data_IF_789009958744
#
_entry.id   IF_789009958744
#
_cell.length_a   1.000
_cell.length_b   1.000
_cell.length_c   1.000
_cell.angle_alpha   90.00
_cell.angle_beta   90.00
_cell.angle_gamma   90.00
#
_symmetry.space_group_name_H-M   'P 1'
#
loop_
_entity.id
_entity.type
_entity.pdbx_description
1 polymer ?
#
# COMPACT_ATOMS: atom_id res chain seq x y z
N UNK A 1 -21.50 2.05 -0.47
CA UNK A 1 -20.67 3.42 -0.43
C UNK A 1 -19.82 3.11 -1.23
N UNK A 2 -19.92 4.14 -3.16
CA UNK A 2 -18.66 4.00 -3.64
C UNK A 2 -17.80 5.10 -3.44
N UNK A 3 -17.09 4.65 -3.36
CA UNK A 3 -15.50 5.38 -2.98
C UNK A 3 -15.09 6.22 -4.69
N UNK A 4 -15.08 7.85 -3.94
CA UNK A 4 -14.82 8.22 -5.56
C UNK A 4 -13.37 7.87 -6.15
N UNK A 5 -13.54 7.15 -7.35
CA UNK A 5 -12.67 6.89 -8.33
C UNK A 5 -11.46 8.26 -8.36
N UNK A 6 -10.25 6.94 -8.45
CA UNK A 6 -8.95 8.73 -8.30
C UNK A 6 -9.51 9.34 -9.98
N UNK A 7 -9.84 10.48 -10.32
CA UNK A 7 -9.39 10.89 -11.57
C UNK A 7 -7.44 10.69 -12.43
N UNK A 8 -6.89 10.89 -11.26
CA UNK A 8 -5.35 10.23 -11.64
C UNK A 8 -4.94 8.84 -11.56
N UNK A 9 -4.51 8.76 -12.66
CA UNK A 9 -4.38 7.14 -13.06
C UNK A 9 -3.39 6.68 -12.23
N UNK A 10 -3.59 5.86 -11.36
CA UNK A 10 -2.71 5.39 -10.46
C UNK A 10 -1.76 4.52 -10.81
N UNK A 11 -0.34 4.45 -10.57
CA UNK A 11 0.61 3.84 -11.41
C UNK A 11 0.66 2.31 -9.84
N UNK A 12 1.08 1.78 -11.27
CA UNK A 12 1.31 0.78 -10.68
C UNK A 12 2.71 -0.41 -10.67
N UNK A 13 2.74 -1.18 -10.39
CA UNK A 13 3.99 -2.58 -10.49
C UNK A 13 3.82 -3.77 -9.91
N UNK A 14 4.28 -5.15 -10.81
CA UNK A 14 4.22 -6.34 -9.83
C UNK A 14 4.92 -6.45 -8.97
N UNK A 15 3.92 -7.36 -8.28
CA UNK A 15 4.91 -7.64 -6.85
C UNK A 15 6.40 -8.20 -6.95
N UNK A 16 6.42 -9.11 -8.27
CA UNK A 16 7.93 -9.69 -8.85
C UNK A 16 8.70 -8.39 -8.91
N UNK A 17 8.33 -6.65 -8.96
CA UNK A 17 9.37 -5.90 -9.28
C UNK A 17 9.74 -5.10 -7.95
N UNK A 18 9.05 -5.54 -6.74
CA UNK A 18 9.45 -4.98 -5.47
C UNK A 18 11.26 -5.56 -4.90
N UNK A 19 11.56 -4.69 -4.55
CA UNK A 19 12.76 -5.31 -4.02
C UNK A 19 13.32 -4.90 -2.60
N UNK A 20 12.18 -4.81 -1.95
CA UNK A 20 12.38 -4.50 -0.16
C UNK A 20 13.09 -3.34 0.21
N UNK A 21 13.77 -2.78 -0.89
CA UNK A 21 14.44 -1.55 -0.22
C UNK A 21 13.98 0.34 -0.51
N UNK A 22 13.18 -0.11 -1.35
CA UNK A 22 11.92 1.18 -1.79
C UNK A 22 11.75 1.83 0.01
N UNK A 23 11.49 3.33 -0.30
CA UNK A 23 12.00 4.04 0.97
C UNK A 23 10.59 3.85 1.62
N UNK A 24 9.59 4.37 1.01
CA UNK A 24 8.38 3.84 1.60
C UNK A 24 7.46 2.92 0.89
N UNK A 25 6.93 2.06 2.19
CA UNK A 25 6.79 0.64 1.85
C UNK A 25 5.26 0.77 2.62
N UNK A 26 3.97 0.76 2.29
CA UNK A 26 2.88 0.73 3.34
C UNK A 26 2.36 -1.10 3.07
N UNK A 27 2.00 -1.32 4.06
CA UNK A 27 1.35 -2.74 4.06
C UNK A 27 -0.03 -2.47 5.17
N UNK A 28 -0.82 -2.60 4.01
CA UNK A 28 -2.41 -2.64 4.50
C UNK A 28 -3.19 -3.84 4.82
N UNK A 29 -2.56 -4.78 5.12
CA UNK A 29 -3.32 -6.21 5.84
C UNK A 29 -3.30 -5.91 7.17
N UNK A 30 -3.75 -7.44 7.77
CA UNK A 30 -4.12 -7.06 9.39
C UNK A 30 -3.42 -7.78 9.71
N UNK A 31 -3.63 -7.65 11.59
CA UNK A 31 -2.31 -7.86 12.16
C UNK A 31 -2.17 -9.61 12.06
N UNK A 32 -2.42 -10.33 11.74
CA UNK A 32 -2.06 -11.59 11.66
C UNK A 32 -1.55 -11.83 10.76
N UNK A 33 -1.50 -11.55 9.22
CA UNK A 33 -0.61 -11.59 8.02
C UNK A 33 0.37 -11.04 8.55
N UNK A 34 0.21 -9.34 9.29
CA UNK A 34 1.46 -8.76 8.91
C UNK A 34 2.64 -9.76 10.49
N UNK A 35 1.89 -10.32 11.67
CA UNK A 35 2.97 -11.03 12.51
C UNK A 35 3.43 -12.38 11.75
N UNK A 36 2.66 -12.73 10.38
CA UNK A 36 3.25 -14.25 9.74
C UNK A 36 4.63 -13.59 8.84
N UNK A 37 4.64 -12.62 8.66
CA UNK A 37 6.19 -12.18 7.29
C UNK A 37 5.93 -11.23 6.84
N UNK A 38 6.54 -10.20 7.11
CA UNK A 38 6.27 -8.65 5.81
C UNK A 38 7.48 -8.52 5.66
N UNK A 39 7.62 -6.88 4.83
CA UNK A 39 8.99 -6.77 4.41
C UNK A 39 9.17 -5.66 5.43
N UNK A 40 10.75 -5.91 6.10
CA UNK A 40 11.31 -5.08 6.79
C UNK A 40 10.99 -3.88 7.13
N UNK A 41 11.32 -2.83 6.05
CA UNK A 41 11.04 -1.36 5.76
C UNK A 41 9.42 -0.81 5.39
N UNK A 42 8.42 -2.26 5.84
CA UNK A 42 7.20 -1.78 5.59
C UNK A 42 6.64 -1.11 6.74
N UNK A 43 5.22 -0.05 6.82
CA UNK A 43 4.99 0.62 7.61
C UNK A 43 4.15 -0.33 7.36
N UNK A 44 3.30 -0.70 8.89
CA UNK A 44 2.13 -1.85 8.63
C UNK A 44 0.83 -0.65 9.33
N UNK A 45 -0.35 -0.58 8.69
CA UNK A 45 -1.66 -0.15 9.06
C UNK A 45 -2.36 -1.05 8.43
N UNK A 46 -3.26 -1.42 9.00
CA UNK A 46 -4.61 -2.14 8.07
C UNK A 46 -5.39 -1.42 7.68
N UNK A 47 -6.36 -1.41 6.69
CA UNK A 47 -6.65 -0.93 5.37
C UNK A 47 -8.29 -0.28 6.07
N UNK A 48 -8.35 -0.99 7.41
CA UNK A 48 -9.50 -0.61 7.70
C UNK A 48 -9.49 0.71 9.07
N UNK A 49 -7.78 0.59 9.49
CA UNK A 49 -7.50 2.18 10.20
C UNK A 49 -6.97 3.17 9.35
N UNK A 50 -6.70 3.04 8.57
CA UNK A 50 -6.15 3.99 7.20
C UNK A 50 -6.66 5.51 7.30
N UNK A 51 -8.20 5.70 7.35
CA UNK A 51 -8.71 6.91 7.66
C UNK A 51 -8.05 7.63 8.97
N UNK A 52 -8.13 6.81 9.72
CA UNK A 52 -7.94 7.75 10.99
C UNK A 52 -6.30 7.51 11.19
N UNK A 53 -5.47 7.21 11.05
CA UNK A 53 -4.40 7.18 11.06
C UNK A 53 -2.98 8.48 10.20
N UNK A 54 -2.32 8.70 11.34
CA UNK A 54 -1.37 9.48 10.46
C UNK A 54 -0.39 8.63 10.19
N UNK A 55 0.47 9.04 9.02
CA UNK A 55 1.17 8.01 8.30
C UNK A 55 2.34 8.78 8.09
N UNK A 56 3.71 8.23 8.42
CA UNK A 56 5.07 8.74 8.61
C UNK A 56 5.47 9.57 7.56
N UNK A 57 4.48 9.71 6.18
CA UNK A 57 4.86 10.15 4.70
C UNK A 57 4.39 11.26 4.66
N UNK A 58 5.10 12.50 3.86
CA UNK A 58 4.57 13.49 3.16
C UNK A 58 3.75 12.87 2.10
N UNK A 59 2.96 14.17 1.81
CA UNK A 59 1.90 13.77 0.74
C UNK A 59 2.56 13.96 -0.85
N UNK A 60 4.00 14.08 -0.77
CA UNK A 60 4.64 13.91 -1.78
C UNK A 60 5.58 13.02 -1.89
N UNK A 61 5.80 12.11 -0.96
CA UNK A 61 6.22 11.03 -1.07
C UNK A 61 5.98 10.15 -1.55
N UNK A 62 6.78 9.38 -2.84
CA UNK A 62 6.14 7.81 -3.51
C UNK A 62 6.11 6.36 -3.02
N UNK A 63 4.52 5.98 -2.49
CA UNK A 63 4.46 5.61 -1.74
C UNK A 63 3.91 4.14 -1.80
N UNK A 64 4.69 3.06 -2.07
CA UNK A 64 4.17 1.83 -2.66
C UNK A 64 3.54 1.22 -1.80
N UNK A 65 2.12 0.71 -2.13
CA UNK A 65 0.99 -0.08 -1.46
C UNK A 65 0.86 -1.28 -1.73
N UNK A 66 0.50 -2.34 -0.70
CA UNK A 66 0.14 -3.54 -0.53
C UNK A 66 -0.38 -4.37 -0.04
N UNK A 67 -1.10 -5.34 -0.33
CA UNK A 67 -2.18 -6.23 0.47
C UNK A 67 -1.37 -7.50 0.18
N UNK A 68 -2.03 -8.62 0.73
CA UNK A 68 -1.63 -9.93 0.78
C UNK A 68 -1.89 -10.32 -0.83
N UNK A 69 -3.44 -10.12 -1.52
CA UNK A 69 -3.51 -10.68 -2.89
C UNK A 69 -3.95 -9.03 -3.38
N UNK A 70 -3.53 -7.80 -3.78
CA UNK A 70 -3.91 -6.70 -4.35
C UNK A 70 -5.47 -6.50 -4.36
N UNK A 71 -6.13 -6.82 -3.73
CA UNK A 71 -7.83 -6.92 -3.71
C UNK A 71 -7.62 -5.44 -2.45
N UNK A 72 -6.72 -5.23 -1.44
CA UNK A 72 -7.73 -3.97 -0.05
C UNK A 72 -6.47 -2.95 -0.61
N UNK A 73 -5.61 -3.31 -1.16
CA UNK A 73 -4.66 -2.20 -1.87
C UNK A 73 -5.17 -1.24 -2.47
N UNK A 74 -6.25 -2.12 -3.38
CA UNK A 74 -7.27 -0.54 -4.12
C UNK A 74 -8.37 0.14 -3.28
N UNK A 75 -8.15 -0.61 -1.81
CA UNK A 75 -9.39 0.57 -1.21
C UNK A 75 -8.44 1.23 -0.56
N UNK A 76 -7.20 1.07 -0.07
CA UNK A 76 -6.30 1.70 0.75
C UNK A 76 -6.19 2.85 -0.31
N UNK A 77 -5.74 2.69 -1.57
CA UNK A 77 -5.61 3.90 -2.14
C UNK A 77 -6.76 4.99 -2.55
N UNK A 78 -7.28 4.81 -2.50
CA UNK A 78 -9.01 5.50 -2.99
C UNK A 78 -8.51 6.10 -0.79
N UNK A 79 -8.38 5.29 -0.26
CA UNK A 79 -8.49 6.57 0.92
C UNK A 79 -7.07 7.45 1.24
N UNK A 80 -5.87 6.75 0.57
CA UNK A 80 -4.74 7.65 0.61
C UNK A 80 -4.92 9.05 0.03
N UNK A 81 -5.72 9.38 -1.42
CA UNK A 81 -5.83 9.75 -2.62
C UNK A 81 -6.58 10.85 -1.56
N UNK A 82 -7.68 10.16 -1.10
CA UNK A 82 -8.88 11.14 -0.27
C UNK A 82 -7.79 12.19 1.17
N UNK A 83 -6.57 11.67 1.31
CA UNK A 83 -6.14 11.96 2.20
C UNK A 83 -4.98 12.79 2.34
N UNK A 84 -5.08 12.81 0.33
CA UNK A 84 -4.58 13.65 -0.12
C UNK A 84 -2.70 13.61 -0.38
N UNK A 85 -2.48 12.34 -0.38
CA UNK A 85 -1.90 11.92 -0.77
C UNK A 85 -1.50 11.41 -2.30
N UNK A 86 -0.91 11.47 -3.21
CA UNK A 86 -1.04 11.63 -4.77
C UNK A 86 0.36 10.66 -5.78
N UNK A 87 1.04 10.68 -5.37
CA UNK A 87 2.39 9.83 -5.58
C UNK A 87 2.80 8.65 -5.20
N UNK A 88 1.29 7.61 -5.27
CA UNK A 88 0.99 6.09 -4.92
C UNK A 88 1.26 5.04 -6.08
N UNK A 89 1.87 3.93 -5.82
CA UNK A 89 2.01 2.89 -6.49
C UNK A 89 1.57 1.76 -6.26
N UNK A 90 0.54 1.09 -6.39
CA UNK A 90 0.03 -0.15 -6.15
C UNK A 90 0.76 -1.30 -6.48
N UNK A 91 0.90 -2.02 -5.72
CA UNK A 91 1.77 -3.76 -5.79
C UNK A 91 0.38 -4.67 -6.70
N UNK A 92 0.55 -4.79 -7.45
CA UNK A 92 -0.65 -5.40 -7.84
C UNK A 92 -1.23 -6.73 -7.68
N UNK A 93 -0.23 -7.53 -7.26
CA UNK A 93 -0.51 -9.28 -6.82
C UNK A 93 -0.41 -9.09 -5.20
N UNK A 94 -0.09 -8.24 -4.68
CA UNK A 94 0.11 -8.57 -3.22
C UNK A 94 1.36 -9.05 -2.54
N UNK A 95 1.61 -9.06 -1.46
CA UNK A 95 2.23 -10.23 -0.80
C UNK A 95 3.24 -11.30 -1.13
N UNK A 96 2.13 -11.84 -1.22
CA UNK A 96 1.67 -13.69 -1.78
C UNK A 96 2.74 -13.69 -2.78
N UNK A 97 3.36 -12.65 -3.85
CA UNK A 97 3.66 -13.25 -5.02
C UNK A 97 5.28 -12.31 -4.80
N UNK A 98 5.40 -11.46 -3.81
CA UNK A 98 6.66 -10.74 -3.69
C UNK A 98 8.07 -11.47 -3.43
N UNK A 99 8.59 -11.80 -4.20
CA UNK A 99 9.68 -12.46 -4.25
C UNK A 99 11.31 -11.76 -3.74
N UNK A 100 11.84 -11.63 -2.67
CA UNK A 100 13.04 -11.11 -2.36
C UNK A 100 14.11 -12.35 -2.54
N UNK A 101 14.74 -11.85 -2.97
CA UNK A 101 16.24 -12.96 -3.02
C UNK A 101 17.24 -12.39 -2.41
#
# INVERSE_FOLDING_TARGET
>A
YQLPQSKIQTRSIHSEDITGNESHILDVRNDNEWNNGHLSQAVHVPHGKLLETDLPFNKNDVIYVHCQSGIRSSIAIGILEHKGYHNIINVKEGYKDIHLS
#
